data_IF_705200530205
#
_entry.id   IF_705200530205
#
_cell.length_a   1.000
_cell.length_b   1.000
_cell.length_c   1.000
_cell.angle_alpha   90.00
_cell.angle_beta   90.00
_cell.angle_gamma   90.00
#
_symmetry.space_group_name_H-M   'P 1'
#
loop_
_entity.id
_entity.type
_entity.pdbx_description
1 polymer ?
#
# COMPACT_ATOMS: atom_id res chain seq x y z
N UNK A 1 1.27 29.73 -13.38
CA UNK A 1 1.28 29.01 -12.63
C UNK A 1 1.08 28.07 -11.31
N UNK A 2 0.25 27.18 -10.98
CA UNK A 2 -0.05 26.77 -9.53
C UNK A 2 1.61 25.80 -9.13
N UNK A 3 2.35 26.56 -8.27
CA UNK A 3 4.05 26.11 -7.85
C UNK A 3 2.87 24.87 -6.17
N UNK A 4 3.53 23.44 -7.05
CA UNK A 4 3.11 22.48 -6.71
C UNK A 4 4.38 22.25 -5.95
N UNK A 5 4.22 22.61 -5.02
CA UNK A 5 5.85 22.17 -4.14
C UNK A 5 5.05 21.02 -3.46
N UNK A 6 5.63 19.61 -3.67
CA UNK A 6 5.30 18.35 -2.77
C UNK A 6 6.48 18.45 -1.74
N UNK A 7 6.07 18.42 -0.31
CA UNK A 7 6.94 18.92 0.91
C UNK A 7 7.78 17.68 1.31
N UNK A 8 6.86 16.65 0.25
CA UNK A 8 7.80 15.25 0.18
C UNK A 8 8.75 14.74 -0.84
N UNK A 9 10.27 14.05 -1.04
CA UNK A 9 10.78 13.64 -1.91
C UNK A 9 10.14 12.89 -2.56
N UNK A 10 10.24 12.00 -3.96
CA UNK A 10 9.94 11.25 -4.56
C UNK A 10 10.71 9.80 -3.94
N UNK A 11 11.40 9.81 -3.28
CA UNK A 11 12.62 8.62 -2.54
C UNK A 11 11.67 8.43 -1.23
N UNK A 12 11.05 9.25 -0.52
CA UNK A 12 10.47 9.30 0.64
C UNK A 12 9.04 8.94 0.20
N UNK A 13 8.15 9.26 -0.70
CA UNK A 13 7.12 8.44 -1.04
C UNK A 13 7.13 7.09 -1.11
N UNK A 14 8.47 6.48 -1.68
CA UNK A 14 8.62 5.20 -2.15
C UNK A 14 9.39 4.65 -1.40
N UNK A 15 9.83 4.80 0.25
CA UNK A 15 10.26 4.39 0.98
C UNK A 15 8.53 3.85 1.80
N UNK A 16 8.16 5.09 1.53
CA UNK A 16 6.86 4.72 2.65
C UNK A 16 5.71 4.27 2.06
N UNK A 17 5.61 3.73 0.73
CA UNK A 17 5.25 2.78 -0.12
C UNK A 17 5.41 1.62 0.61
N UNK A 18 6.96 1.37 0.39
CA UNK A 18 7.49 -0.12 1.00
C UNK A 18 7.36 -0.45 2.10
N UNK A 19 6.96 0.59 3.11
CA UNK A 19 6.60 0.01 4.63
C UNK A 19 5.13 -0.46 4.57
N UNK A 20 4.66 0.57 4.03
CA UNK A 20 2.74 0.05 4.01
C UNK A 20 2.86 -0.98 3.18
N UNK A 21 3.70 -1.72 2.21
CA UNK A 21 3.54 -2.87 1.57
C UNK A 21 4.21 -3.76 3.00
N UNK A 22 5.11 -3.38 3.25
CA UNK A 22 5.35 -4.73 4.80
C UNK A 22 4.42 -4.67 5.53
N UNK A 23 4.00 -4.00 5.60
CA UNK A 23 2.53 -3.91 7.09
C UNK A 23 1.37 -5.03 6.28
N UNK A 24 0.74 -4.61 5.39
CA UNK A 24 0.26 -5.15 4.50
C UNK A 24 0.50 -6.70 4.28
N UNK A 25 1.41 -7.08 4.18
CA UNK A 25 2.30 -8.54 4.06
C UNK A 25 1.84 -9.44 5.50
N UNK A 26 2.26 -8.02 6.12
CA UNK A 26 2.19 -8.55 8.13
C UNK A 26 0.74 -9.52 8.31
N UNK A 27 -0.19 -8.26 7.98
CA UNK A 27 -1.59 -8.72 8.41
C UNK A 27 -2.30 -9.36 7.23
N UNK A 28 -1.87 -9.66 6.10
CA UNK A 28 -2.14 -10.77 5.50
C UNK A 28 -1.50 -12.33 5.80
N UNK A 29 -0.63 -12.14 6.59
CA UNK A 29 0.09 -13.43 7.37
C UNK A 29 -0.19 -13.86 8.51
N UNK A 30 -0.65 -12.85 9.42
CA UNK A 30 -1.49 -13.04 10.53
C UNK A 30 -2.67 -14.06 10.30
N UNK A 31 -3.55 -13.31 9.15
CA UNK A 31 -5.17 -13.17 9.08
C UNK A 31 -4.67 -14.60 8.46
N UNK A 32 -4.03 -15.11 7.84
CA UNK A 32 -4.07 -16.22 7.40
C UNK A 32 -3.31 -17.39 8.38
N UNK A 33 -2.45 -17.28 9.18
CA UNK A 33 -2.17 -18.09 10.39
C UNK A 33 -3.61 -18.21 11.49
N UNK A 34 -3.90 -16.71 11.68
CA UNK A 34 -5.40 -17.04 12.23
C UNK A 34 -6.48 -17.96 11.72
N UNK A 35 -6.67 -17.84 10.67
CA UNK A 35 -7.71 -18.89 9.90
C UNK A 35 -7.09 -20.29 10.08
N UNK A 36 -5.88 -20.87 9.79
CA UNK A 36 -5.11 -22.01 10.05
C UNK A 36 -5.43 -22.55 11.42
N UNK A 37 -5.31 -21.39 12.63
CA UNK A 37 -5.02 -22.28 13.76
C UNK A 37 -6.45 -22.39 13.95
N UNK A 38 -7.46 -21.74 13.80
CA UNK A 38 -8.97 -21.41 14.23
C UNK A 38 -9.76 -23.21 13.00
N UNK A 39 -9.02 -23.32 11.59
CA UNK A 39 -9.26 -24.38 11.07
C UNK A 39 -9.12 -25.93 11.61
N UNK A 40 -7.75 -25.51 11.75
CA UNK A 40 -6.96 -26.67 12.83
C UNK A 40 -7.94 -27.32 14.68
N UNK A 41 -8.32 -25.80 15.02
CA UNK A 41 -9.33 -26.00 16.51
C UNK A 41 -10.32 -27.16 15.84
N UNK A 42 -10.98 -27.45 15.08
CA UNK A 42 -12.03 -28.20 14.98
C UNK A 42 -11.72 -29.78 15.23
N UNK A 43 -10.55 -29.94 15.43
CA UNK A 43 -10.37 -31.64 15.97
C UNK A 43 -10.43 -32.02 17.74
N UNK A 44 -9.92 -30.64 18.32
CA UNK A 44 -10.04 -30.47 19.83
C UNK A 44 -11.18 -29.83 20.42
N UNK A 45 -11.85 -28.65 19.31
CA UNK A 45 -12.66 -27.75 20.08
C UNK A 45 -13.79 -28.12 19.29
N UNK A 46 -14.94 -29.00 19.99
CA UNK A 46 -16.25 -29.17 19.68
C UNK A 46 -17.60 -28.84 20.29
N UNK A 47 -18.82 -28.23 19.65
CA UNK A 47 -19.58 -27.62 20.45
C UNK A 47 -20.14 -26.36 19.77
N UNK A 48 -21.20 -25.58 19.96
CA UNK A 48 -22.18 -24.67 19.41
C UNK A 48 -21.09 -23.32 19.61
N UNK A 49 -20.16 -22.74 20.38
CA UNK A 49 -19.49 -21.86 21.11
C UNK A 49 -18.73 -22.01 19.82
N UNK A 50 -17.76 -23.15 19.19
CA UNK A 50 -16.63 -23.04 18.17
C UNK A 50 -17.04 -23.20 16.68
N UNK A 51 -18.73 -23.71 16.86
CA UNK A 51 -19.47 -23.49 15.29
C UNK A 51 -19.57 -21.65 15.25
N UNK A 52 -19.95 -21.53 16.52
CA UNK A 52 -20.10 -20.12 16.11
C UNK A 52 -19.16 -19.12 15.74
N UNK A 53 -18.31 -19.35 16.50
CA UNK A 53 -16.40 -18.76 16.19
C UNK A 53 -15.86 -19.10 15.07
N UNK A 54 -16.27 -20.13 13.71
CA UNK A 54 -15.69 -20.59 13.16
C UNK A 54 -16.48 -19.68 12.10
N UNK A 55 -17.82 -19.10 11.95
CA UNK A 55 -18.75 -19.13 11.00
C UNK A 55 -18.84 -17.56 11.29
N UNK A 56 -18.08 -16.70 12.32
CA UNK A 56 -17.84 -15.63 12.55
C UNK A 56 -16.78 -15.11 12.17
N UNK A 57 -16.03 -16.26 12.20
CA UNK A 57 -14.71 -15.71 11.03
C UNK A 57 -14.48 -16.01 9.71
N UNK A 58 -15.79 -16.33 8.99
CA UNK A 58 -15.87 -16.86 7.51
C UNK A 58 -16.89 -15.69 7.28
N UNK A 59 -17.36 -15.30 8.39
CA UNK A 59 -18.35 -14.25 7.93
C UNK A 59 -17.36 -12.83 7.79
N UNK A 60 -16.92 -12.74 8.63
CA UNK A 60 -15.26 -11.51 8.25
C UNK A 60 -14.39 -11.60 7.86
N UNK A 61 -14.03 -12.58 7.11
CA UNK A 61 -13.40 -13.16 5.79
C UNK A 61 -13.09 -12.41 4.72
N UNK A 62 -14.53 -12.07 4.64
CA UNK A 62 -14.16 -11.08 2.98
C UNK A 62 -14.40 -10.02 3.35
N UNK A 63 -14.65 -9.04 4.51
CA UNK A 63 -13.98 -7.75 4.76
C UNK A 63 -12.68 -8.03 4.98
N UNK A 64 -11.83 -8.63 5.72
CA UNK A 64 -10.84 -8.51 5.96
C UNK A 64 -9.55 -8.61 4.38
N UNK A 65 -10.49 -9.35 3.39
CA UNK A 65 -10.09 -9.24 2.23
C UNK A 65 -10.03 -8.11 1.68
N UNK A 66 -11.37 -7.55 1.59
CA UNK A 66 -11.64 -6.00 0.96
C UNK A 66 -11.19 -4.94 1.35
N UNK A 67 -10.69 -4.94 2.69
CA UNK A 67 -9.94 -4.10 3.52
C UNK A 67 -8.37 -4.12 3.28
N UNK A 68 -8.27 -4.80 3.12
CA UNK A 68 -6.19 -5.55 2.76
C UNK A 68 -6.70 -5.31 1.11
N UNK A 69 -7.48 -5.39 0.06
CA UNK A 69 -7.36 -5.05 -0.91
C UNK A 69 -7.34 -3.80 -1.36
N UNK A 70 -8.06 -2.54 -0.71
CA UNK A 70 -8.17 -1.54 -0.41
C UNK A 70 -7.11 -0.61 0.14
N UNK A 71 -6.11 -1.42 1.19
CA UNK A 71 -4.93 -0.86 1.61
C UNK A 71 -4.32 -1.04 0.20
N UNK A 72 -3.75 -1.94 -0.18
CA UNK A 72 -3.00 -2.26 -1.55
C UNK A 72 -2.78 -1.43 -2.44
N UNK A 73 -4.19 -0.14 -2.58
CA UNK A 73 -4.57 0.98 -3.45
C UNK A 73 -3.19 1.93 -3.01
N UNK A 74 -3.31 1.62 -2.06
CA UNK A 74 -2.35 3.42 -1.06
C UNK A 74 -0.97 3.25 -1.64
N UNK A 75 -0.09 2.24 -1.39
CA UNK A 75 1.23 1.83 -2.10
C UNK A 75 1.17 1.89 -3.47
N UNK A 76 0.45 1.49 -4.24
CA UNK A 76 0.52 1.80 -5.72
C UNK A 76 0.51 2.97 -6.35
N UNK A 77 -0.71 3.88 -5.77
CA UNK A 77 -1.13 5.06 -5.92
C UNK A 77 0.44 6.01 -5.65
N UNK A 78 1.08 5.91 -4.58
CA UNK A 78 2.37 6.61 -3.82
C UNK A 78 3.36 6.63 -4.55
N UNK A 79 3.51 5.36 -5.77
CA UNK A 79 4.26 4.94 -6.65
C UNK A 79 4.05 5.61 -7.68
N UNK A 80 2.88 5.82 -8.34
CA UNK A 80 2.40 6.48 -9.43
C UNK A 80 2.91 7.95 -8.77
N UNK A 81 2.58 8.75 -7.93
CA UNK A 81 2.73 9.86 -7.86
C UNK A 81 4.17 9.82 -8.15
N UNK A 82 5.27 9.49 -7.38
CA UNK A 82 6.51 9.22 -7.45
C UNK A 82 7.19 9.36 -9.02
N UNK A 83 6.72 8.15 -9.91
CA UNK A 83 6.66 8.16 -10.99
C UNK A 83 6.30 9.41 -11.86
N UNK A 84 5.60 9.92 -11.77
CA UNK A 84 5.15 11.13 -12.23
C UNK A 84 5.64 12.44 -11.92
N UNK A 85 6.21 12.72 -10.90
CA UNK A 85 7.29 13.76 -10.49
C UNK A 85 8.23 13.57 -11.02
N UNK A 86 9.38 12.34 -10.90
CA UNK A 86 10.32 11.99 -10.88
C UNK A 86 10.56 12.36 -12.72
N UNK A 87 9.89 11.58 -14.08
CA UNK A 87 9.55 12.05 -15.20
C UNK A 87 9.56 13.84 -15.52
N UNK A 88 8.43 14.78 -14.48
CA UNK A 88 8.18 15.76 -14.58
C UNK A 88 9.85 16.66 -14.06
N UNK A 89 10.22 16.36 -13.30
CA UNK A 89 11.58 16.93 -12.80
C UNK A 89 12.82 16.85 -14.27
N UNK A 90 12.84 15.28 -14.86
CA UNK A 90 14.12 15.02 -15.52
C UNK A 90 13.45 16.02 -17.05
N UNK A 91 12.25 16.10 -17.14
CA UNK A 91 11.92 17.18 -18.38
C UNK A 91 12.17 18.53 -17.96
N UNK A 92 11.68 18.94 -16.63
CA UNK A 92 12.28 20.22 -16.90
C UNK A 92 13.57 20.32 -16.46
N UNK A 93 14.29 19.51 -16.24
CA UNK A 93 15.81 19.68 -16.43
C UNK A 93 16.34 19.52 -17.65
N UNK A 94 15.90 19.25 -18.50
CA UNK A 94 16.16 19.09 -19.81
C UNK A 94 15.50 20.25 -20.50
N UNK A 95 14.60 20.97 -20.13
CA UNK A 95 14.07 22.17 -20.49
C UNK A 95 15.22 23.77 -20.26
N UNK A 96 15.61 23.40 -19.22
CA UNK A 96 16.50 24.12 -18.33
C UNK A 96 17.65 24.07 -18.94
N UNK A 97 18.39 22.88 -19.58
CA UNK A 97 19.53 22.37 -20.13
C UNK A 97 19.38 22.91 -21.68
N UNK A 98 18.51 22.89 -22.18
CA UNK A 98 17.70 23.37 -24.01
C UNK A 98 18.18 24.93 -23.72
N UNK A 99 17.69 25.29 -22.64
CA UNK A 99 17.81 26.88 -22.48
C UNK A 99 19.42 27.20 -22.97
N UNK A 100 19.88 28.41 -23.98
CA UNK A 100 20.94 29.06 -23.92
C UNK A 100 21.38 29.82 -22.74
N UNK A 101 22.59 29.54 -22.25
CA UNK A 101 23.07 30.31 -21.02
C UNK A 101 22.67 31.93 -20.73
N UNK A 102 22.79 32.48 -21.99
CA UNK A 102 22.48 33.92 -22.03
C UNK A 102 20.72 34.60 -22.56
N UNK A 103 20.25 34.20 -21.64
CA UNK A 103 18.48 34.61 -21.30
C UNK A 103 18.42 35.53 -19.94
N UNK A 104 19.55 36.26 -19.89
CA UNK A 104 19.28 37.32 -19.17
C UNK A 104 20.14 38.40 -19.38
N UNK A 105 19.23 39.34 -19.92
CA UNK A 105 19.95 40.85 -20.17
C UNK A 105 19.02 41.67 -19.45
#
# INVERSE_FOLDING_TARGET
MADVQLKVSPDELRRAADQIEGQIAAIQRNWNNLCEVVGASGHYWQGDAADYGRRLLEETKQEVLEACGRLKEHPSNLLEMAGVYADTQIKAAEIIRSLPDNAIL
#
